data_IF_162256195096
#
_entry.id   IF_162256195096
#
_cell.length_a   1.000
_cell.length_b   1.000
_cell.length_c   1.000
_cell.angle_alpha   90.00
_cell.angle_beta   90.00
_cell.angle_gamma   90.00
#
_symmetry.space_group_name_H-M   'P 1'
#
loop_
_entity.id
_entity.type
_entity.pdbx_description
1 polymer ?
#
# COMPACT_ATOMS: atom_id res chain seq x y z
N UNK A 1 -8.60 13.95 5.09
CA UNK A 1 -7.29 13.93 4.25
C UNK A 1 -6.67 12.84 3.33
N UNK A 2 -7.28 11.11 4.07
CA UNK A 2 -7.15 10.04 3.45
C UNK A 2 -8.38 9.99 2.21
N UNK A 3 -9.28 10.82 2.21
CA UNK A 3 -10.03 10.99 1.13
C UNK A 3 -9.58 11.59 0.43
N UNK A 4 -9.29 12.51 0.41
CA UNK A 4 -8.40 13.39 -0.67
C UNK A 4 -7.29 12.82 -1.75
N UNK A 5 -6.23 11.88 -1.21
CA UNK A 5 -5.50 10.79 -1.71
C UNK A 5 -6.39 9.40 -2.92
N UNK A 6 -7.06 9.20 -1.65
CA UNK A 6 -8.14 8.25 -2.87
C UNK A 6 -8.62 9.01 -3.80
N UNK A 7 -9.24 10.11 -3.84
CA UNK A 7 -10.01 10.91 -5.03
C UNK A 7 -8.74 10.88 -5.98
N UNK A 8 -7.85 11.04 -5.80
CA UNK A 8 -6.65 11.38 -6.66
C UNK A 8 -5.76 9.76 -7.49
N UNK A 9 -6.02 8.59 -6.53
CA UNK A 9 -5.87 7.49 -6.88
C UNK A 9 -6.59 6.05 -8.00
N UNK A 10 -8.14 7.07 -7.44
CA UNK A 10 -9.32 6.53 -7.84
C UNK A 10 -9.51 6.58 -9.73
N UNK A 11 -9.58 7.96 -9.72
CA UNK A 11 -9.30 8.20 -11.65
C UNK A 11 -8.38 7.27 -12.14
N UNK A 12 -6.95 7.18 -11.80
CA UNK A 12 -6.03 6.55 -12.29
C UNK A 12 -6.28 5.07 -12.27
N UNK A 13 -6.74 4.18 -10.98
CA UNK A 13 -6.89 2.75 -11.30
C UNK A 13 -8.38 2.92 -12.66
N UNK A 14 -8.98 3.59 -12.49
CA UNK A 14 -10.38 3.67 -13.70
C UNK A 14 -9.83 3.59 -15.42
N UNK A 15 -8.85 4.77 -15.17
CA UNK A 15 -7.99 4.50 -16.45
C UNK A 15 -7.13 3.42 -16.80
N UNK A 16 -6.92 2.70 -15.73
CA UNK A 16 -5.44 1.70 -15.84
C UNK A 16 -7.03 0.27 -16.18
N UNK A 17 -8.11 0.27 -16.27
CA UNK A 17 -8.68 -0.76 -15.78
C UNK A 17 -8.25 -1.92 -14.90
N UNK A 18 -8.30 -0.93 -13.41
CA UNK A 18 -7.55 -1.88 -12.47
C UNK A 18 -9.37 -2.07 -11.44
N UNK A 19 -10.05 -2.69 -11.02
CA UNK A 19 -10.50 -3.09 -10.51
C UNK A 19 -10.28 -2.78 -8.54
N UNK A 20 -10.61 -1.78 -8.15
CA UNK A 20 -10.05 -1.33 -6.81
C UNK A 20 -11.55 -1.38 -5.76
N UNK A 21 -11.03 -2.56 -4.83
CA UNK A 21 -12.06 -3.24 -3.70
C UNK A 21 -11.98 -2.33 -2.52
N UNK A 22 -12.20 -1.37 -1.73
CA UNK A 22 -11.90 -0.74 -0.62
C UNK A 22 -12.78 -0.79 0.33
N UNK A 23 -11.94 -0.94 1.57
CA UNK A 23 -13.07 -0.60 2.77
C UNK A 23 -12.28 0.52 3.91
N UNK A 24 -12.69 1.69 4.07
CA UNK A 24 -11.91 2.49 4.91
C UNK A 24 -12.97 2.63 6.48
N UNK A 25 -12.26 2.25 7.31
CA UNK A 25 -12.86 2.88 8.51
C UNK A 25 -11.88 3.09 9.52
N UNK A 26 -11.68 4.73 9.32
CA UNK A 26 -10.94 5.56 9.90
C UNK A 26 -11.56 7.22 10.52
N UNK A 27 -10.69 7.52 11.30
CA UNK A 27 -11.94 8.39 11.73
C UNK A 27 -11.26 9.38 11.36
N UNK A 28 -12.18 10.61 10.30
CA UNK A 28 -11.84 11.36 9.14
C UNK A 28 -11.17 12.44 10.08
N UNK A 29 -11.37 12.74 11.61
CA UNK A 29 -10.32 13.83 11.80
C UNK A 29 -8.89 13.37 11.91
N UNK A 30 -8.54 12.20 11.99
CA UNK A 30 -6.93 11.82 11.71
C UNK A 30 -5.92 12.13 10.86
N UNK A 31 -5.04 12.76 10.90
CA UNK A 31 -4.08 13.82 10.82
C UNK A 31 -2.91 13.38 10.54
N UNK A 32 -2.14 12.60 10.20
CA UNK A 32 -0.97 12.25 10.34
C UNK A 32 -0.33 11.82 9.00
N UNK A 33 0.30 13.05 9.04
CA UNK A 33 1.11 13.44 7.32
C UNK A 33 2.03 12.32 6.57
N UNK A 34 2.71 11.45 8.12
CA UNK A 34 3.69 10.71 7.53
C UNK A 34 3.03 9.37 6.98
N UNK A 35 1.88 9.10 7.73
CA UNK A 35 0.64 8.02 7.72
C UNK A 35 0.31 8.35 5.81
N UNK A 36 -0.04 9.29 5.72
CA UNK A 36 -0.39 9.66 4.28
C UNK A 36 0.47 9.48 3.64
N UNK A 37 1.81 9.61 3.62
CA UNK A 37 2.77 9.52 2.82
C UNK A 37 2.63 8.17 2.41
N UNK A 38 2.40 7.34 3.41
CA UNK A 38 3.31 6.08 3.84
C UNK A 38 1.74 5.18 2.40
N UNK A 39 0.85 5.84 3.27
CA UNK A 39 -0.74 5.33 2.39
C UNK A 39 -0.76 5.37 0.45
N UNK A 40 -0.36 7.15 0.62
CA UNK A 40 0.42 7.32 -1.07
C UNK A 40 0.96 6.61 -1.99
N UNK A 41 2.03 6.30 -1.62
CA UNK A 41 2.99 5.73 -1.45
C UNK A 41 2.91 3.73 -1.96
N UNK A 42 2.20 2.97 -0.92
CA UNK A 42 1.63 1.92 -1.32
C UNK A 42 0.50 1.95 -2.58
N UNK A 43 -0.35 2.57 -2.66
CA UNK A 43 -1.05 2.78 -3.82
C UNK A 43 -0.55 2.97 -5.21
N UNK A 44 0.59 3.66 -5.00
CA UNK A 44 0.91 3.99 -6.18
C UNK A 44 1.98 2.58 -6.84
N UNK A 45 2.59 1.96 -5.71
CA UNK A 45 3.36 0.76 -5.90
C UNK A 45 2.39 -0.12 -6.48
N UNK A 46 1.19 -0.31 -5.72
CA UNK A 46 -0.06 -0.92 -6.64
C UNK A 46 -0.29 -1.21 -7.83
N UNK A 47 -0.39 0.21 -7.93
CA UNK A 47 -1.09 0.56 -9.30
C UNK A 47 0.02 -0.03 -9.72
N UNK A 48 1.18 0.28 -9.92
CA UNK A 48 2.51 0.30 -10.85
C UNK A 48 2.55 -0.98 -11.40
N UNK A 49 2.09 -2.10 -10.40
CA UNK A 49 2.41 -3.43 -10.38
C UNK A 49 1.42 -3.77 -11.23
N UNK A 50 -0.32 -3.10 -11.04
CA UNK A 50 -0.99 -3.66 -11.81
C UNK A 50 -1.06 -3.24 -13.21
N UNK A 51 -0.23 -2.12 -13.79
CA UNK A 51 0.18 -1.63 -15.20
C UNK A 51 0.52 -2.97 -16.02
N UNK A 52 1.45 -3.26 -15.28
CA UNK A 52 2.42 -4.18 -15.58
C UNK A 52 1.31 -6.08 -16.05
N UNK A 53 0.35 -6.08 -14.99
CA UNK A 53 -0.34 -7.33 -15.18
C UNK A 53 -1.10 -6.96 -16.20
N UNK A 54 -1.86 -8.56 -16.86
CA UNK A 54 -2.96 -8.72 -17.57
C UNK A 54 -4.05 -7.34 -17.68
N UNK A 55 -5.00 -6.79 -18.44
CA UNK A 55 -5.48 -6.18 -17.60
C UNK A 55 -7.30 -6.64 -17.33
N UNK A 56 -7.14 -7.85 -17.66
CA UNK A 56 -8.34 -9.19 -17.47
C UNK A 56 -8.39 -9.16 -15.68
N UNK A 57 -7.05 -9.10 -14.97
CA UNK A 57 -6.76 -9.97 -13.83
C UNK A 57 -6.48 -8.53 -13.03
N UNK A 58 -6.26 -7.11 -13.29
CA UNK A 58 -6.02 -6.16 -12.80
C UNK A 58 -7.12 -5.70 -11.42
N UNK A 59 -6.43 -6.04 -10.19
CA UNK A 59 -6.99 -5.96 -8.98
C UNK A 59 -6.18 -4.96 -7.75
N UNK A 60 -6.56 -4.35 -7.25
CA UNK A 60 -6.31 -4.16 -5.73
C UNK A 60 -7.67 -4.10 -5.03
N UNK A 61 -7.10 -4.69 -3.22
CA UNK A 61 -7.78 -4.37 -1.98
C UNK A 61 -7.48 -3.20 -1.37
N UNK A 62 -7.71 -2.25 -0.94
CA UNK A 62 -7.67 -1.57 0.08
C UNK A 62 -8.45 -1.56 1.33
N UNK A 63 -7.84 -1.85 2.92
CA UNK A 63 -9.01 -2.01 3.89
C UNK A 63 -7.81 -1.03 4.97
N UNK A 64 -8.52 -0.14 5.99
CA UNK A 64 -8.05 0.51 6.84
C UNK A 64 -9.08 0.41 8.27
N UNK A 65 -8.78 -0.08 8.94
CA UNK A 65 -8.97 -0.29 10.54
C UNK A 65 -8.65 0.42 11.39
N UNK A 66 -9.29 0.83 12.17
CA UNK A 66 -8.98 1.37 13.96
C UNK A 66 -9.23 0.85 14.61
N UNK A 67 -8.58 0.90 15.64
CA UNK A 67 -9.16 0.61 17.60
C UNK A 67 -8.68 1.83 18.18
N UNK A 68 -8.72 1.83 19.35
CA UNK A 68 -7.55 2.39 20.21
C UNK A 68 -6.69 2.77 20.63
N UNK A 69 -5.82 1.94 19.63
CA UNK A 69 -4.30 1.66 19.95
C UNK A 69 -3.60 1.79 18.33
N UNK A 70 -4.35 1.23 17.68
CA UNK A 70 -3.35 1.27 16.40
C UNK A 70 -4.00 1.60 15.32
N UNK A 71 -3.78 1.93 13.60
CA UNK A 71 -4.19 1.79 12.61
C UNK A 71 -3.45 0.94 12.21
N UNK A 72 -4.79 -0.25 11.33
CA UNK A 72 -3.85 -1.18 10.57
C UNK A 72 -4.41 -0.61 9.46
N UNK A 73 -3.73 -0.87 8.29
CA UNK A 73 -3.55 -0.95 6.77
C UNK A 73 -3.14 -1.78 6.14
N UNK A 74 -3.84 -2.84 4.92
CA UNK A 74 -3.53 -3.54 4.30
C UNK A 74 -3.80 -3.43 2.87
N UNK A 75 -3.03 -3.30 2.36
CA UNK A 75 -3.22 -3.41 0.75
C UNK A 75 -2.45 -4.85 0.08
N UNK A 76 -3.25 -5.00 -0.82
CA UNK A 76 -3.29 -6.71 -1.46
C UNK A 76 -3.89 -5.99 -3.39
N UNK A 77 -2.33 -6.33 -3.82
CA UNK A 77 -2.62 -6.31 -5.58
C UNK A 77 -2.15 -7.57 -6.17
N UNK A 78 -2.77 -7.93 -7.39
CA UNK A 78 -2.75 -9.23 -8.18
C UNK A 78 -1.59 -9.55 -8.70
N UNK A 79 -1.21 -10.72 -8.57
CA UNK A 79 0.19 -10.97 -9.13
C UNK A 79 0.05 -12.38 -10.14
N UNK A 80 0.70 -12.57 -11.04
CA UNK A 80 0.47 -13.65 -12.05
C UNK A 80 1.88 -14.86 -11.59
N UNK A 81 3.11 -13.77 -10.94
CA UNK A 81 4.20 -14.40 -10.89
C UNK A 81 4.71 -14.04 -9.20
N UNK A 82 5.79 -14.81 -8.92
CA UNK A 82 5.93 -14.45 -7.01
C UNK A 82 7.14 -13.29 -7.47
N UNK A 83 6.43 -12.41 -6.79
CA UNK A 83 7.71 -10.93 -6.50
C UNK A 83 8.52 -11.56 -5.50
N UNK A 84 8.01 -11.90 -4.14
CA UNK A 84 9.19 -12.32 -3.47
C UNK A 84 10.13 -13.83 -3.73
N UNK A 85 9.73 -14.20 -4.57
CA UNK A 85 10.85 -15.39 -5.46
C UNK A 85 11.55 -14.77 -5.59
N UNK A 86 11.69 -13.80 -6.55
CA UNK A 86 12.76 -13.27 -7.30
C UNK A 86 13.24 -12.29 -6.49
N UNK A 87 13.01 -11.48 -5.83
CA UNK A 87 13.41 -10.25 -5.08
C UNK A 87 12.73 -10.97 -3.59
N UNK A 88 13.26 -11.28 -3.12
CA UNK A 88 12.90 -11.74 -1.51
C UNK A 88 13.05 -10.70 -0.33
N UNK A 89 14.15 -9.64 -0.85
CA UNK A 89 14.00 -8.79 0.23
C UNK A 89 13.89 -7.26 -0.60
N UNK A 90 13.17 -7.32 -1.53
CA UNK A 90 12.57 -6.37 -2.35
C UNK A 90 12.97 -5.23 -2.73
N UNK A 91 14.53 -5.67 -2.76
CA UNK A 91 15.95 -4.84 -3.05
C UNK A 91 15.77 -3.94 -4.40
N UNK A 92 15.97 -2.70 -4.45
CA UNK A 92 16.28 -2.01 -5.71
C UNK A 92 17.64 -2.61 -6.95
N UNK A 93 17.12 -2.98 -7.62
CA UNK A 93 17.94 -3.23 -8.52
C UNK A 93 17.58 -2.03 -10.15
N UNK A 94 18.95 -2.50 -10.87
CA UNK A 94 18.83 -1.54 -12.00
C UNK A 94 17.34 -1.90 -13.03
N UNK A 95 17.03 -0.30 -13.32
CA UNK A 95 16.04 -0.43 -14.45
C UNK A 95 13.97 -0.48 -13.74
N UNK A 96 13.57 -1.20 -13.97
CA UNK A 96 12.01 -1.30 -13.80
C UNK A 96 11.74 -1.12 -12.36
N UNK A 97 12.44 -2.67 -11.56
CA UNK A 97 12.28 -2.85 -9.99
C UNK A 97 12.74 -1.71 -8.97
N UNK A 98 13.43 -0.65 -9.70
CA UNK A 98 14.10 -0.12 -8.97
C UNK A 98 12.63 1.17 -7.58
N UNK A 99 11.32 1.08 -8.60
CA UNK A 99 10.47 2.11 -8.59
C UNK A 99 9.26 1.36 -7.50
N UNK A 100 9.60 0.01 -7.45
CA UNK A 100 9.10 -0.46 -6.10
C UNK A 100 9.90 -1.03 -5.01
N UNK A 101 11.15 -1.10 -5.09
CA UNK A 101 11.92 -0.82 -3.94
C UNK A 101 11.95 0.06 -3.78
N UNK A 102 12.10 1.54 -4.07
CA UNK A 102 12.23 2.54 -3.50
C UNK A 102 10.65 2.91 -2.69
N UNK A 103 9.75 2.54 -3.15
CA UNK A 103 8.11 3.18 -2.54
C UNK A 103 8.09 2.21 -1.03
N UNK A 104 8.56 0.98 -1.30
CA UNK A 104 8.69 0.17 0.12
C UNK A 104 9.96 0.81 1.11
N UNK A 105 10.80 0.69 0.68
CA UNK A 105 11.69 1.68 1.25
C UNK A 105 11.20 2.98 2.47
N UNK A 106 10.91 3.67 1.55
CA UNK A 106 10.32 4.90 2.07
C UNK A 106 9.21 4.29 3.43
N UNK A 107 8.55 3.68 2.77
CA UNK A 107 7.18 3.40 3.58
C UNK A 107 7.83 2.23 4.96
N UNK A 108 8.79 1.81 5.07
CA UNK A 108 9.57 0.93 5.87
C UNK A 108 10.38 1.96 7.05
N UNK A 109 10.49 2.98 6.56
CA UNK A 109 11.72 3.99 7.19
C UNK A 109 10.09 4.92 7.70
N UNK A 110 9.45 5.21 7.54
CA UNK A 110 8.13 5.92 7.91
C UNK A 110 7.50 4.92 9.32
N UNK A 111 7.41 3.63 8.75
CA UNK A 111 6.64 2.79 10.01
C UNK A 111 7.56 2.59 11.14
N UNK A 112 8.78 2.48 10.77
CA UNK A 112 9.77 2.19 11.87
C UNK A 112 9.71 4.01 12.75
N UNK A 113 10.04 4.90 12.07
CA UNK A 113 9.74 6.01 12.91
C UNK A 113 9.02 6.14 13.92
N UNK A 114 7.56 5.85 13.51
CA UNK A 114 6.52 5.70 14.24
C UNK A 114 6.56 4.47 15.26
N UNK A 115 7.44 3.53 15.44
CA UNK A 115 7.18 2.56 16.27
C UNK A 115 6.28 1.50 15.28
N UNK A 116 6.26 1.38 14.55
CA UNK A 116 4.99 0.79 14.02
C UNK A 116 5.81 -0.93 13.46
N UNK A 117 5.05 -1.45 12.33
CA UNK A 117 4.90 -2.43 11.85
C UNK A 117 4.72 -2.95 10.43
N UNK A 118 5.42 -3.54 10.03
CA UNK A 118 5.41 -3.73 8.52
C UNK A 118 5.53 -5.02 8.39
N UNK A 119 4.34 -5.89 7.45
CA UNK A 119 4.41 -7.49 7.33
C UNK A 119 4.18 -7.31 5.47
N UNK A 120 4.87 -7.94 4.98
CA UNK A 120 5.28 -8.02 3.75
C UNK A 120 5.21 -9.83 3.25
N UNK A 121 4.06 -10.16 2.61
CA UNK A 121 3.67 -11.33 1.83
C UNK A 121 2.69 -11.87 0.92
N UNK A 122 2.81 -12.96 0.62
CA UNK A 122 2.09 -13.53 -0.58
C UNK A 122 1.15 -14.55 -0.49
N UNK A 123 -0.03 -14.20 -0.55
CA UNK A 123 -1.28 -15.53 -0.38
C UNK A 123 -2.23 -14.72 -1.51
N UNK A 124 -2.34 -16.38 -2.05
CA UNK A 124 -3.59 -16.16 -3.39
C UNK A 124 -3.47 -15.90 -4.08
N UNK A 125 -2.17 -15.66 -5.08
CA UNK A 125 -1.91 -14.40 -6.03
C UNK A 125 -1.97 -13.48 -5.52
N UNK A 126 -1.66 -12.55 -4.17
CA UNK A 126 -2.09 -11.41 -4.24
C UNK A 126 -0.37 -11.08 -3.42
N UNK A 127 0.20 -10.08 -4.13
CA UNK A 127 1.40 -9.45 -2.98
C UNK A 127 0.34 -8.15 -1.81
N UNK A 128 0.87 -8.86 -0.66
CA UNK A 128 0.29 -7.95 0.42
C UNK A 128 1.17 -7.36 1.13
N UNK A 129 0.80 -6.34 1.35
CA UNK A 129 1.77 -4.88 2.64
C UNK A 129 0.40 -4.67 3.53
N UNK A 130 0.70 -4.91 5.31
CA UNK A 130 0.25 -4.72 5.73
C UNK A 130 1.07 -3.87 6.91
N UNK A 131 0.76 -2.61 7.29
CA UNK A 131 1.35 -1.84 8.19
C UNK A 131 0.13 -1.73 8.95
N UNK A 132 0.75 -1.47 10.31
CA UNK A 132 0.08 -1.19 11.89
C UNK A 132 1.10 0.28 12.37
N UNK A 133 0.57 1.08 12.37
CA UNK A 133 0.87 2.47 13.25
C UNK A 133 -0.01 2.55 14.42
N UNK A 134 0.51 3.11 15.67
CA UNK A 134 0.35 3.24 16.70
C UNK A 134 -0.58 4.37 16.27
N UNK A 135 -1.56 4.49 17.01
CA UNK A 135 -2.72 5.48 16.84
C UNK A 135 -2.20 6.04 18.54
N UNK A 136 -1.13 7.51 17.95
CA UNK A 136 -0.87 7.89 18.98
C UNK A 136 -1.91 9.46 19.10
N UNK A 137 -2.61 9.70 20.33
CA UNK A 137 -3.43 10.55 20.60
C UNK A 137 -2.50 11.76 21.00
N UNK A 138 -2.48 12.78 19.88
CA UNK A 138 -1.98 14.00 20.22
C UNK A 138 -2.47 15.19 21.33
N UNK A 139 -1.17 15.05 22.17
CA UNK A 139 -1.91 15.96 23.07
C UNK A 139 -1.49 17.40 22.95
#
# INVERSE_FOLDING_TARGET
MLDAILHTKLPICQENLIALHMQVALDPRYQNMDYMIAVSNLLDNAIEAEQMEDQNNRCIRFEVTENEHIISTVIQNYITDSILDKNPQLQTTKGDSAEHGLGLKSVRMIVSKHNGMIDIYEKDHMFCVHTIFPRTISH
#
